data_IF_201617530043
#
_entry.id   IF_201617530043
#
_cell.length_a   1.000
_cell.length_b   1.000
_cell.length_c   1.000
_cell.angle_alpha   90.00
_cell.angle_beta   90.00
_cell.angle_gamma   90.00
#
_symmetry.space_group_name_H-M   'P 1'
#
loop_
_entity.id
_entity.type
_entity.pdbx_description
1 polymer ?
#
# COMPACT_ATOMS: atom_id res chain seq x y z
N UNK A 1 -19.24 -14.08 2.62
CA UNK A 1 -18.23 -13.20 2.46
C UNK A 1 -17.94 -11.57 2.55
N UNK A 2 -19.56 -11.05 2.47
CA UNK A 2 -19.39 -9.66 2.87
C UNK A 2 -19.88 -9.22 4.21
N UNK A 3 -19.69 -10.24 5.41
CA UNK A 3 -19.75 -9.78 6.77
C UNK A 3 -18.51 -9.94 6.92
N UNK A 4 -16.92 -10.31 6.79
CA UNK A 4 -16.29 -10.35 7.27
C UNK A 4 -15.05 -9.33 6.89
N UNK A 5 -15.37 -8.78 5.37
CA UNK A 5 -14.70 -7.11 5.16
C UNK A 5 -15.14 -6.28 5.48
N UNK A 6 -16.24 -6.35 6.13
CA UNK A 6 -16.69 -5.00 6.80
C UNK A 6 -16.22 -4.57 8.01
N UNK A 7 -16.06 -6.05 9.07
CA UNK A 7 -15.08 -6.03 10.14
C UNK A 7 -13.86 -5.51 10.50
N UNK A 8 -13.02 -6.58 9.60
CA UNK A 8 -11.72 -6.14 8.88
C UNK A 8 -11.44 -4.44 8.71
N UNK A 9 -12.03 -3.82 7.98
CA UNK A 9 -12.08 -2.79 7.61
C UNK A 9 -12.29 -1.41 8.99
N UNK A 10 -12.88 -2.42 10.51
CA UNK A 10 -13.32 -1.80 11.28
C UNK A 10 -11.49 -1.87 12.08
N UNK A 11 -10.77 -2.92 12.01
CA UNK A 11 -9.58 -3.17 12.50
C UNK A 11 -8.61 -2.08 12.12
N UNK A 12 -8.17 -1.67 11.24
CA UNK A 12 -7.40 -0.52 10.83
C UNK A 12 -7.46 0.73 11.38
N UNK A 13 -8.59 0.84 11.65
CA UNK A 13 -9.19 2.21 12.49
C UNK A 13 -9.07 2.30 13.85
N UNK A 14 -8.81 1.03 14.39
CA UNK A 14 -8.83 0.92 15.90
C UNK A 14 -7.16 0.72 16.11
N UNK A 15 -6.15 0.60 15.63
CA UNK A 15 -5.07 0.64 16.40
C UNK A 15 -4.37 2.05 17.29
N UNK A 16 -5.42 2.95 17.13
CA UNK A 16 -5.32 4.05 18.05
C UNK A 16 -5.60 3.51 19.14
N UNK A 17 -5.82 3.48 19.97
CA UNK A 17 -6.28 3.02 21.80
C UNK A 17 -6.05 4.46 22.27
N UNK A 18 -7.15 5.30 22.29
CA UNK A 18 -7.34 6.42 23.15
C UNK A 18 -8.53 6.71 24.39
N UNK A 19 -8.04 7.03 25.26
CA UNK A 19 -9.18 6.86 26.55
C UNK A 19 -10.58 7.03 26.47
N UNK A 20 -11.39 6.19 26.78
CA UNK A 20 -12.83 6.68 26.29
C UNK A 20 -13.84 8.05 26.04
N UNK A 21 -13.32 9.20 26.84
CA UNK A 21 -13.55 10.67 26.59
C UNK A 21 -13.01 10.87 25.52
N UNK A 22 -11.81 10.25 25.25
CA UNK A 22 -11.67 10.96 23.42
C UNK A 22 -12.52 10.33 22.53
N UNK A 23 -12.40 9.24 22.09
CA UNK A 23 -13.23 8.68 20.92
C UNK A 23 -14.13 9.72 20.38
N UNK A 24 -14.79 10.45 20.28
CA UNK A 24 -15.53 11.26 19.56
C UNK A 24 -14.94 12.39 18.78
N UNK A 25 -13.42 12.31 19.23
CA UNK A 25 -12.65 13.84 18.45
C UNK A 25 -12.01 12.49 17.72
N UNK A 26 -11.95 11.69 17.24
CA UNK A 26 -10.43 10.79 16.36
C UNK A 26 -11.13 10.97 14.84
N UNK A 27 -12.09 11.49 14.56
CA UNK A 27 -12.03 11.53 12.90
C UNK A 27 -11.54 13.22 12.90
N UNK A 28 -11.33 14.17 13.58
CA UNK A 28 -11.10 15.12 13.30
C UNK A 28 -9.61 15.35 13.75
N UNK A 29 -8.50 14.96 13.46
CA UNK A 29 -7.03 15.06 13.40
C UNK A 29 -6.65 16.24 12.81
N UNK A 30 -6.89 16.13 11.61
CA UNK A 30 -6.68 16.91 10.29
C UNK A 30 -7.87 18.25 10.45
N UNK A 31 -8.54 18.23 11.65
CA UNK A 31 -10.00 19.11 11.10
C UNK A 31 -9.38 20.46 10.93
N UNK A 32 -9.73 21.49 9.59
CA UNK A 32 -9.36 23.27 9.70
C UNK A 32 -8.81 22.87 8.28
N UNK A 33 -8.07 22.01 8.19
CA UNK A 33 -6.76 21.79 6.69
C UNK A 33 -7.05 21.58 5.44
N UNK A 34 -7.65 22.36 4.40
CA UNK A 34 -8.33 22.47 3.38
C UNK A 34 -6.85 21.92 2.21
N UNK A 35 -7.42 20.82 1.49
CA UNK A 35 -6.55 20.22 0.26
C UNK A 35 -7.60 20.20 -0.91
N UNK A 36 -6.97 20.81 -1.83
CA UNK A 36 -7.74 21.29 -3.44
C UNK A 36 -6.75 19.62 -4.06
N UNK A 37 -7.64 18.86 -4.30
CA UNK A 37 -6.99 17.65 -5.13
C UNK A 37 -7.48 17.17 -6.77
N UNK A 38 -6.55 17.18 -7.59
CA UNK A 38 -6.89 17.15 -8.50
C UNK A 38 -6.08 16.29 -9.43
N UNK A 39 -7.10 14.47 -9.38
CA UNK A 39 -5.91 13.50 -9.69
C UNK A 39 -6.70 12.34 -10.39
N UNK A 40 -6.33 11.44 -10.62
CA UNK A 40 -6.71 10.19 -10.98
C UNK A 40 -6.01 8.59 -11.07
N UNK A 41 -6.71 7.26 -10.72
CA UNK A 41 -6.26 6.59 -10.73
C UNK A 41 -6.85 5.89 -9.02
N UNK A 42 -5.30 5.73 -8.56
CA UNK A 42 -4.75 4.95 -6.99
C UNK A 42 -4.33 5.75 -6.56
N UNK A 43 -3.52 6.22 -6.77
CA UNK A 43 -2.37 6.85 -5.53
C UNK A 43 -2.73 8.04 -4.65
N UNK A 44 -2.67 9.09 -5.89
CA UNK A 44 -3.23 10.04 -5.20
C UNK A 44 -4.69 10.17 -4.62
N UNK A 45 -5.84 10.05 -5.45
CA UNK A 45 -6.84 9.62 -4.89
C UNK A 45 -6.81 8.78 -3.55
N UNK A 46 -6.25 8.12 -2.98
CA UNK A 46 -6.04 7.37 -1.82
C UNK A 46 -5.82 7.99 -1.01
N UNK A 47 -4.52 8.94 -1.33
CA UNK A 47 -3.90 9.91 -0.64
C UNK A 47 -4.94 10.76 0.25
N UNK A 48 -5.66 11.76 -1.19
CA UNK A 48 -6.77 12.49 -0.46
C UNK A 48 -7.84 12.08 -0.02
N UNK A 49 -7.93 10.97 -0.29
CA UNK A 49 -9.35 10.29 0.43
C UNK A 49 -8.71 9.83 2.09
N UNK A 50 -7.73 9.24 2.18
CA UNK A 50 -6.87 9.19 3.57
C UNK A 50 -7.12 10.11 4.46
N UNK A 51 -6.12 11.51 3.83
CA UNK A 51 -6.78 12.87 4.27
C UNK A 51 -7.83 13.34 4.82
N UNK A 52 -9.04 12.86 3.96
CA UNK A 52 -10.03 13.40 4.14
C UNK A 52 -11.10 12.67 5.25
N UNK A 53 -10.44 11.01 5.99
CA UNK A 53 -10.50 10.29 6.53
C UNK A 53 -10.01 10.52 8.06
N UNK A 54 -8.91 11.21 7.68
CA UNK A 54 -8.42 11.84 8.96
C UNK A 54 -9.11 13.23 9.44
N UNK A 55 -9.94 13.83 8.74
CA UNK A 55 -10.58 15.04 8.87
C UNK A 55 -10.43 16.29 8.33
N UNK A 56 -9.76 16.45 7.51
CA UNK A 56 -8.86 17.29 6.31
C UNK A 56 -10.61 17.52 5.47
N UNK A 57 -10.49 19.10 4.98
CA UNK A 57 -11.78 19.58 3.79
C UNK A 57 -10.71 18.65 2.72
N UNK A 58 -11.17 17.81 1.93
CA UNK A 58 -10.15 17.47 0.47
C UNK A 58 -11.53 17.89 -0.65
N UNK A 59 -11.57 18.95 -1.31
CA UNK A 59 -12.08 19.26 -2.26
C UNK A 59 -11.29 18.97 -3.44
N UNK A 60 -12.24 17.90 -4.82
CA UNK A 60 -11.44 17.32 -5.61
C UNK A 60 -12.16 17.84 -7.08
N UNK A 61 -11.12 18.44 -8.11
CA UNK A 61 -12.16 18.61 -9.20
C UNK A 61 -11.77 17.88 -10.37
N UNK A 62 -12.39 17.63 -11.18
CA UNK A 62 -12.53 17.05 -12.48
C UNK A 62 -13.19 17.89 -13.46
N UNK A 63 -13.15 17.75 -14.80
CA UNK A 63 -13.77 18.28 -15.72
C UNK A 63 -15.20 18.08 -15.82
N UNK A 64 -16.07 18.62 -16.26
CA UNK A 64 -17.56 18.27 -16.53
C UNK A 64 -17.91 17.08 -16.96
N UNK A 65 -17.23 16.13 -17.83
CA UNK A 65 -17.39 14.60 -17.85
C UNK A 65 -17.05 13.72 -16.76
N UNK A 66 -16.34 14.28 -16.11
CA UNK A 66 -15.82 13.07 -14.60
C UNK A 66 -14.69 13.36 -15.16
N UNK A 67 -13.84 12.75 -14.09
CA UNK A 67 -12.58 12.07 -13.99
C UNK A 67 -12.08 11.20 -15.00
N UNK A 68 -10.47 11.28 -15.01
CA UNK A 68 -10.46 9.57 -15.91
C UNK A 68 -10.69 8.30 -15.52
N UNK A 69 -11.10 8.22 -14.03
CA UNK A 69 -11.29 6.85 -13.33
C UNK A 69 -13.11 6.69 -13.33
N UNK A 70 -13.54 8.11 -12.96
CA UNK A 70 -15.18 7.86 -12.96
C UNK A 70 -16.04 6.87 -13.28
N UNK A 71 -15.32 6.14 -14.74
CA UNK A 71 -15.94 5.17 -15.01
C UNK A 71 -15.66 3.60 -14.81
N UNK A 72 -14.41 3.34 -14.26
CA UNK A 72 -13.60 2.51 -14.08
C UNK A 72 -14.54 1.15 -13.36
N UNK A 73 -13.99 0.00 -13.67
CA UNK A 73 -14.66 -1.01 -13.05
C UNK A 73 -13.85 -1.28 -11.68
N UNK A 74 -14.52 -2.20 -11.02
CA UNK A 74 -15.84 -2.74 -10.87
C UNK A 74 -16.72 -2.00 -10.63
N UNK A 75 -18.07 -2.42 -10.99
CA UNK A 75 -19.56 -1.74 -11.17
C UNK A 75 -20.55 -1.73 -9.90
N UNK A 76 -21.28 -1.02 -10.13
CA UNK A 76 -22.36 -1.58 -8.61
C UNK A 76 -23.48 -1.85 -9.40
N UNK A 77 -24.92 -2.70 -9.05
CA UNK A 77 -25.66 -2.79 -10.03
C UNK A 77 -26.45 -1.60 -10.71
N UNK A 78 -26.28 -0.71 -10.01
CA UNK A 78 -26.68 0.68 -10.52
C UNK A 78 -25.57 1.33 -11.85
N UNK A 79 -24.96 0.40 -12.37
CA UNK A 79 -23.86 1.05 -13.21
C UNK A 79 -22.85 2.13 -12.23
N UNK A 80 -22.96 2.33 -11.36
CA UNK A 80 -21.80 3.37 -10.81
C UNK A 80 -20.29 2.79 -11.04
N UNK A 81 -19.46 3.06 -10.60
CA UNK A 81 -18.09 2.81 -10.33
C UNK A 81 -17.79 2.40 -8.91
N UNK A 82 -17.71 1.38 -8.40
CA UNK A 82 -17.32 1.11 -7.23
C UNK A 82 -15.58 1.03 -6.68
N UNK A 83 -15.04 1.35 -7.96
CA UNK A 83 -13.67 1.91 -7.78
C UNK A 83 -13.43 3.50 -7.71
N UNK A 84 -14.15 4.41 -8.41
CA UNK A 84 -13.97 5.74 -8.25
C UNK A 84 -14.54 6.20 -6.51
N UNK A 85 -16.02 5.22 -5.88
CA UNK A 85 -16.73 5.52 -4.79
C UNK A 85 -15.52 5.34 -3.92
N UNK A 86 -14.89 4.23 -3.64
CA UNK A 86 -13.83 3.62 -3.24
C UNK A 86 -12.64 4.28 -2.62
N UNK A 87 -12.07 5.23 -4.19
CA UNK A 87 -10.82 6.03 -4.01
C UNK A 87 -11.41 7.87 -3.51
N UNK A 88 -12.87 8.14 -3.42
CA UNK A 88 -12.98 8.78 -3.42
C UNK A 88 -14.25 9.65 -1.94
N UNK A 89 -14.24 8.34 -1.08
CA UNK A 89 -15.12 8.39 0.00
C UNK A 89 -14.64 10.04 0.95
N UNK A 90 -15.25 10.85 1.56
CA UNK A 90 -15.20 12.07 2.30
C UNK A 90 -14.81 12.73 1.43
N UNK A 91 -14.64 13.11 0.38
CA UNK A 91 -14.09 14.32 -0.12
C UNK A 91 -15.27 15.13 -0.63
N UNK A 92 -15.35 16.62 -0.77
CA UNK A 92 -15.96 17.25 -1.99
C UNK A 92 -16.10 17.05 -3.49
N UNK A 93 -16.75 16.90 -3.94
CA UNK A 93 -16.43 17.15 -5.78
C UNK A 93 -17.16 18.52 -6.08
N UNK A 94 -16.28 18.88 -7.27
CA UNK A 94 -16.72 19.73 -7.98
C UNK A 94 -16.48 19.17 -9.48
N UNK A 95 -17.31 19.91 -10.78
CA UNK A 95 -16.64 19.65 -11.79
C UNK A 95 -16.89 21.25 -12.66
N UNK A 96 -15.60 21.24 -13.21
CA UNK A 96 -15.14 22.75 -13.44
C UNK A 96 -14.35 22.73 -15.37
N UNK A 97 -15.17 23.62 -15.95
CA UNK A 97 -14.62 23.53 -17.06
C UNK A 97 -13.38 24.23 -17.74
N UNK A 98 -12.04 23.17 -17.39
CA UNK A 98 -10.88 23.75 -16.96
C UNK A 98 -9.81 24.54 -18.28
N UNK A 99 -11.14 24.67 -19.58
CA UNK A 99 -10.25 24.90 -20.32
C UNK A 99 -11.12 26.81 -20.58
N UNK A 100 -12.16 27.17 -20.33
CA UNK A 100 -12.09 28.21 -19.90
C UNK A 100 -11.61 29.04 -18.91
N UNK A 101 -11.11 30.02 -19.59
CA UNK A 101 -10.76 31.39 -18.28
C UNK A 101 -11.20 31.21 -16.80
N UNK A 102 -12.69 31.26 -16.76
CA UNK A 102 -13.07 31.47 -15.42
C UNK A 102 -13.32 30.42 -14.79
N UNK A 103 -13.33 29.06 -15.31
CA UNK A 103 -12.59 27.63 -14.61
C UNK A 103 -11.63 28.03 -14.06
N UNK A 104 -10.57 27.77 -14.72
CA UNK A 104 -8.91 28.71 -14.35
C UNK A 104 -8.42 29.11 -13.20
N UNK A 105 -9.32 30.15 -13.07
CA UNK A 105 -9.54 31.38 -12.41
C UNK A 105 -10.13 30.97 -10.83
N UNK A 106 -11.08 30.30 -10.96
CA UNK A 106 -11.87 29.18 -9.87
C UNK A 106 -10.77 28.79 -9.66
N UNK A 107 -10.33 27.45 -10.25
CA UNK A 107 -9.18 26.51 -9.63
C UNK A 107 -8.01 27.45 -8.99
N UNK A 108 -7.75 28.25 -9.36
CA UNK A 108 -6.09 29.02 -8.82
C UNK A 108 -6.61 29.33 -8.02
N UNK A 109 -8.27 30.44 -7.70
CA UNK A 109 -7.99 31.09 -6.61
C UNK A 109 -8.49 29.67 -5.04
N UNK A 110 -8.98 28.75 -5.71
CA UNK A 110 -9.54 27.55 -4.27
C UNK A 110 -8.06 27.37 -4.18
N UNK A 111 -7.00 26.94 -4.27
CA UNK A 111 -5.86 26.19 -4.59
C UNK A 111 -5.04 27.21 -3.52
N UNK A 112 -5.15 28.40 -3.87
CA UNK A 112 -4.24 29.69 -3.61
C UNK A 112 -5.25 30.36 -2.42
N UNK A 113 -6.54 29.99 -1.85
CA UNK A 113 -7.48 30.58 -1.17
C UNK A 113 -6.13 30.94 0.63
N UNK A 114 -6.95 32.60 0.90
CA UNK A 114 -6.22 32.57 1.89
C UNK A 114 -5.96 31.85 3.12
N UNK A 115 -5.49 31.34 4.19
CA UNK A 115 -5.89 30.89 5.36
C UNK A 115 -4.61 30.23 6.10
N UNK A 116 -4.20 29.93 7.20
CA UNK A 116 -2.71 29.30 7.67
C UNK A 116 -2.91 27.83 7.52
N UNK A 117 -4.68 27.18 7.25
CA UNK A 117 -4.72 25.42 7.08
C UNK A 117 -5.29 25.62 5.39
N UNK A 118 -5.19 26.35 4.72
CA UNK A 118 -5.60 25.89 2.93
C UNK A 118 -4.32 26.43 2.06
N UNK A 119 -3.80 26.95 1.12
CA UNK A 119 -2.57 26.37 -0.02
C UNK A 119 -2.43 24.83 0.16
N UNK A 120 -2.66 23.99 0.16
CA UNK A 120 -2.44 22.84 -0.13
C UNK A 120 -2.65 22.03 -1.47
N UNK A 121 -2.02 21.71 -2.49
CA UNK A 121 -2.57 21.11 -3.63
C UNK A 121 -1.53 19.79 -3.68
N UNK A 122 -3.03 18.61 -4.02
CA UNK A 122 -2.18 17.53 -4.47
C UNK A 122 -2.89 17.24 -5.64
N UNK A 123 -1.96 16.08 -6.36
CA UNK A 123 -1.98 16.02 -7.88
C UNK A 123 -1.08 15.30 -8.00
N UNK A 124 -1.71 14.42 -9.06
CA UNK A 124 -0.72 13.55 -10.57
C UNK A 124 -1.04 13.93 -12.13
N UNK A 125 -1.68 15.14 -12.25
CA UNK A 125 -2.16 15.56 -13.24
C UNK A 125 -1.05 16.77 -13.28
N UNK A 126 0.05 16.56 -14.27
CA UNK A 126 0.86 17.97 -14.37
C UNK A 126 0.30 18.64 -15.80
N UNK A 127 -0.37 19.70 -15.30
CA UNK A 127 -0.44 21.16 -15.97
C UNK A 127 0.31 21.60 -16.03
N UNK A 128 1.09 22.36 -16.60
CA UNK A 128 2.25 23.47 -17.46
C UNK A 128 1.20 24.76 -17.49
N UNK A 129 2.40 25.62 -16.80
CA UNK A 129 1.98 27.21 -17.46
C UNK A 129 0.65 27.92 -16.42
N UNK A 130 -0.31 27.20 -15.35
CA UNK A 130 -1.27 27.78 -14.95
C UNK A 130 -1.65 27.30 -13.07
N UNK A 131 -1.22 25.90 -13.48
CA UNK A 131 -1.10 24.83 -12.15
C UNK A 131 0.24 24.33 -11.38
N UNK A 132 1.19 24.93 -12.16
CA UNK A 132 2.69 24.36 -11.91
C UNK A 132 3.15 25.56 -10.57
N UNK A 133 3.63 24.68 -9.50
CA UNK A 133 4.69 25.69 -8.28
C UNK A 133 4.70 27.04 -8.90
N UNK A 134 5.86 27.43 -10.23
CA UNK A 134 6.08 28.37 -10.55
C UNK A 134 5.40 30.13 -10.58
N UNK A 135 3.94 29.15 -11.20
CA UNK A 135 2.79 30.74 -10.89
C UNK A 135 1.91 30.26 -9.92
N UNK A 136 1.29 29.22 -9.18
CA UNK A 136 0.92 29.45 -8.12
C UNK A 136 1.31 30.40 -7.29
N UNK A 137 2.77 29.93 -6.70
CA UNK A 137 3.75 30.48 -5.99
C UNK A 137 3.61 32.14 -5.90
N UNK A 138 3.42 32.09 -7.10
CA UNK A 138 3.93 34.05 -7.22
C UNK A 138 1.97 34.41 -6.61
N UNK A 139 1.02 33.87 -6.32
CA UNK A 139 -0.47 34.24 -6.11
C UNK A 139 0.03 33.56 -4.56
N UNK A 140 0.53 32.97 -4.07
CA UNK A 140 0.67 32.63 -2.52
C UNK A 140 2.22 31.98 -2.19
N UNK A 141 2.60 32.71 -1.61
CA UNK A 141 4.14 32.33 -1.00
C UNK A 141 4.38 31.28 -0.56
N UNK A 142 3.57 30.69 0.33
CA UNK A 142 3.60 29.72 1.25
C UNK A 142 2.72 28.49 0.57
N UNK A 143 3.01 28.43 -0.18
CA UNK A 143 2.40 27.71 -1.12
C UNK A 143 2.55 25.96 -0.77
N UNK A 144 1.34 24.88 -0.93
CA UNK A 144 2.24 23.66 -1.11
C UNK A 144 2.01 22.93 -1.92
N UNK A 145 2.56 22.25 -2.82
CA UNK A 145 2.05 21.41 -3.99
C UNK A 145 2.83 19.80 -4.06
N UNK A 146 2.04 18.74 -3.86
CA UNK A 146 2.56 17.89 -3.80
C UNK A 146 2.59 17.00 -5.24
N UNK A 147 2.86 16.72 -5.78
CA UNK A 147 3.00 15.61 -7.16
C UNK A 147 3.45 14.65 -7.49
N UNK A 148 2.94 13.62 -7.49
CA UNK A 148 2.91 12.35 -7.67
C UNK A 148 3.17 12.21 -9.53
N UNK A 149 4.57 11.21 -9.83
CA UNK A 149 4.79 11.60 -11.36
C UNK A 149 5.41 9.84 -11.36
N UNK A 150 5.31 9.50 -12.54
CA UNK A 150 5.42 8.44 -13.02
C UNK A 150 7.64 8.31 -12.72
N UNK A 151 8.47 8.61 -13.43
CA UNK A 151 9.85 8.59 -13.09
C UNK A 151 10.41 10.07 -12.51
N UNK A 152 11.17 10.28 -11.63
CA UNK A 152 12.12 11.82 -11.91
C UNK A 152 12.63 12.32 -13.01
N UNK A 153 12.91 11.28 -14.10
CA UNK A 153 12.54 12.11 -15.44
C UNK A 153 11.89 12.31 -16.35
N UNK A 154 10.52 12.21 -15.54
CA UNK A 154 9.38 13.44 -15.92
C UNK A 154 8.74 11.84 -17.67
N UNK A 155 9.45 10.88 -17.57
CA UNK A 155 8.58 9.79 -18.57
C UNK A 155 7.38 9.11 -17.89
N UNK A 156 6.52 9.08 -17.97
CA UNK A 156 5.12 8.44 -17.93
C UNK A 156 5.22 6.66 -17.53
N UNK A 157 4.84 7.03 -15.95
CA UNK A 157 5.10 5.33 -15.75
C UNK A 157 4.09 5.30 -14.97
N UNK A 158 3.28 3.88 -14.53
CA UNK A 158 2.20 3.35 -13.95
C UNK A 158 2.31 2.03 -13.39
N UNK A 159 1.77 1.87 -12.39
CA UNK A 159 1.90 0.71 -11.29
C UNK A 159 2.41 -0.51 -11.94
N UNK A 160 1.70 -0.89 -12.95
CA UNK A 160 1.89 -1.81 -13.99
C UNK A 160 2.96 -1.88 -15.28
N UNK A 161 3.80 -0.65 -14.85
CA UNK A 161 4.84 -0.66 -15.65
C UNK A 161 5.74 -0.42 -14.75
N UNK A 162 5.96 -0.48 -13.88
CA UNK A 162 6.73 -0.15 -12.79
C UNK A 162 7.10 -1.48 -12.25
N UNK A 163 6.06 -2.17 -11.83
CA UNK A 163 6.55 -3.39 -11.54
C UNK A 163 7.14 -4.44 -12.72
N UNK A 164 7.23 -4.85 -13.52
CA UNK A 164 8.13 -5.76 -14.35
C UNK A 164 9.61 -4.49 -14.25
N UNK A 165 9.04 -3.31 -14.26
CA UNK A 165 10.80 -3.06 -14.38
C UNK A 165 11.71 -3.23 -13.44
N UNK A 166 10.92 -3.51 -12.11
CA UNK A 166 11.56 -3.86 -10.96
C UNK A 166 12.00 -5.37 -11.30
N UNK A 167 11.56 -6.40 -12.18
CA UNK A 167 11.69 -7.84 -11.62
C UNK A 167 10.78 -8.58 -11.41
N UNK A 168 10.14 -7.76 -10.04
CA UNK A 168 8.67 -8.83 -9.09
C UNK A 168 7.84 -9.84 -9.56
N UNK A 169 7.33 -9.44 -11.34
CA UNK A 169 6.80 -10.55 -11.63
C UNK A 169 7.49 -11.54 -11.60
N UNK A 170 9.20 -11.80 -12.09
CA UNK A 170 9.84 -12.49 -12.55
C UNK A 170 10.23 -13.85 -10.86
N UNK A 171 9.83 -13.19 -10.25
CA UNK A 171 9.89 -13.73 -8.48
C UNK A 171 8.49 -14.19 -8.10
N UNK A 172 7.11 -13.64 -8.31
CA UNK A 172 5.87 -13.89 -8.33
C UNK A 172 5.40 -15.37 -8.96
N UNK A 173 4.58 -15.62 -7.98
CA UNK A 173 4.14 -17.09 -8.89
C UNK A 173 4.37 -18.34 -8.31
N UNK A 174 4.07 -19.88 -8.80
CA UNK A 174 4.39 -20.85 -8.15
C UNK A 174 5.65 -21.09 -8.46
N UNK A 175 6.56 -21.96 -7.42
CA UNK A 175 7.67 -22.15 -7.56
C UNK A 175 8.14 -23.14 -8.83
N UNK A 176 8.82 -23.03 -9.11
CA UNK A 176 8.95 -23.63 -10.78
C UNK A 176 8.45 -23.55 -12.06
N UNK A 177 7.52 -22.34 -11.49
CA UNK A 177 6.84 -21.90 -12.90
C UNK A 177 7.90 -21.04 -13.79
N UNK A 178 7.73 -20.51 -15.07
CA UNK A 178 8.64 -19.57 -15.89
C UNK A 178 7.72 -18.18 -15.91
N UNK A 179 6.45 -18.83 -15.65
CA UNK A 179 5.95 -17.28 -16.01
C UNK A 179 5.55 -16.07 -15.78
N UNK A 180 6.11 -15.32 -16.05
CA UNK A 180 6.00 -13.77 -14.96
C UNK A 180 4.50 -13.57 -14.45
N UNK A 181 4.15 -13.20 -13.10
CA UNK A 181 3.11 -12.86 -12.67
C UNK A 181 3.06 -11.59 -11.95
N UNK A 182 1.91 -10.47 -12.38
CA UNK A 182 1.83 -9.50 -11.92
C UNK A 182 0.96 -9.31 -10.35
N UNK A 183 0.75 -8.35 -9.64
CA UNK A 183 0.49 -8.26 -9.06
C UNK A 183 -1.17 -8.11 -8.83
N UNK A 184 -1.71 -8.59 -8.02
CA UNK A 184 -3.11 -8.62 -7.84
C UNK A 184 -4.16 -7.08 -7.92
N UNK A 185 -2.81 -6.41 -7.30
CA UNK A 185 -3.10 -4.99 -6.84
C UNK A 185 -2.48 -4.00 -7.26
N UNK A 186 -2.75 -2.64 -7.34
CA UNK A 186 -1.71 -1.60 -7.64
C UNK A 186 -0.98 -1.62 -6.72
N UNK A 187 0.16 -2.45 -5.98
CA UNK A 187 1.17 -2.05 -4.63
C UNK A 187 1.74 -0.78 -4.52
N UNK A 188 2.29 -0.60 -5.70
CA UNK A 188 3.16 0.74 -6.07
C UNK A 188 3.00 1.94 -5.51
N UNK A 189 1.40 1.94 -6.33
CA UNK A 189 0.46 3.22 -6.21
C UNK A 189 0.33 3.14 -5.18
N UNK A 190 -0.41 1.97 -3.62
CA UNK A 190 -0.65 2.30 -2.66
C UNK A 190 0.32 2.78 -1.41
N UNK A 191 1.39 2.05 -1.87
CA UNK A 191 2.21 2.52 -0.65
C UNK A 191 2.86 4.47 -1.68
N UNK A 192 2.74 4.85 -2.60
CA UNK A 192 3.22 6.02 -3.06
C UNK A 192 1.93 7.10 -2.71
N UNK A 193 0.85 6.65 -2.55
CA UNK A 193 -0.16 7.61 -2.31
C UNK A 193 -0.16 7.74 -0.24
N UNK A 194 0.59 6.90 0.61
CA UNK A 194 0.71 6.84 1.85
C UNK A 194 1.83 7.67 1.69
N UNK A 195 3.22 7.76 1.26
CA UNK A 195 4.39 8.87 0.46
C UNK A 195 3.85 10.33 0.28
N UNK A 196 2.73 10.35 -0.31
CA UNK A 196 2.34 11.82 -0.91
C UNK A 196 1.09 12.32 0.60
N UNK A 197 0.68 11.26 1.31
CA UNK A 197 0.06 11.80 2.94
C UNK A 197 1.32 11.67 3.32
N UNK A 198 2.26 11.36 3.63
CA UNK A 198 3.46 11.66 4.44
C UNK A 198 3.90 13.04 4.19
N UNK A 199 4.27 13.43 2.66
CA UNK A 199 5.40 14.40 2.43
C UNK A 199 4.60 15.81 2.40
N UNK A 200 3.15 15.58 2.53
CA UNK A 200 2.30 16.76 2.36
C UNK A 200 2.19 17.34 4.11
N UNK A 201 1.79 16.09 4.89
CA UNK A 201 1.85 16.87 6.10
C UNK A 201 3.20 17.39 6.43
N UNK A 202 4.48 16.69 6.28
CA UNK A 202 5.88 16.85 6.16
C UNK A 202 6.40 18.26 6.27
N UNK A 203 5.80 18.81 4.66
CA UNK A 203 5.57 20.13 3.93
C UNK A 203 4.56 20.59 4.72
N UNK A 204 3.52 20.41 5.09
CA UNK A 204 3.17 21.55 6.09
C UNK A 204 3.27 22.06 7.67
N UNK A 205 3.95 20.78 8.00
CA UNK A 205 4.53 21.03 9.55
C UNK A 205 6.00 22.37 9.34
N UNK A 206 6.66 21.92 8.27
CA UNK A 206 7.46 22.64 8.05
C UNK A 206 7.68 24.02 7.61
N UNK A 207 6.37 24.24 6.95
CA UNK A 207 5.29 25.97 6.94
C UNK A 207 4.82 26.30 7.95
N UNK A 208 4.27 25.40 8.83
CA UNK A 208 3.96 26.12 10.28
C UNK A 208 5.23 26.74 11.21
N UNK A 209 6.29 26.30 10.76
CA UNK A 209 7.54 26.55 12.00
C UNK A 209 8.45 28.04 10.70
N UNK A 210 8.29 27.97 9.50
CA UNK A 210 9.40 28.45 8.78
C UNK A 210 8.51 29.50 7.99
N UNK A 211 7.07 29.48 8.16
CA UNK A 211 6.48 30.11 7.53
C UNK A 211 6.85 30.25 5.49
N UNK A 212 7.30 28.85 4.55
CA UNK A 212 7.77 28.89 3.77
C UNK A 212 7.46 27.53 3.10
N UNK A 213 6.77 27.55 2.09
CA UNK A 213 5.67 26.68 0.95
C UNK A 213 6.60 25.78 0.66
N UNK A 214 6.16 24.76 -0.12
CA UNK A 214 7.13 23.40 -0.62
C UNK A 214 6.70 22.78 -1.98
N UNK A 215 7.31 22.81 -2.98
CA UNK A 215 6.91 21.77 -4.50
C UNK A 215 7.77 20.52 -4.06
N UNK A 216 7.21 19.86 -4.10
CA UNK A 216 7.72 18.15 -3.51
C UNK A 216 7.13 17.57 -4.77
N UNK A 217 8.16 17.02 -5.67
CA UNK A 217 7.60 15.92 -5.99
C UNK A 217 8.15 14.51 -5.66
N UNK A 218 7.21 13.54 -6.15
CA UNK A 218 7.45 12.60 -5.97
C UNK A 218 7.41 11.55 -6.83
N UNK A 219 8.51 10.57 -7.46
CA UNK A 219 8.42 9.69 -8.52
C UNK A 219 7.89 7.96 -7.85
N UNK A 220 6.80 7.60 -8.99
CA UNK A 220 6.09 6.11 -8.83
C UNK A 220 7.22 5.20 -8.37
N UNK A 221 8.14 5.34 -9.49
CA UNK A 221 9.00 4.57 -9.57
C UNK A 221 9.97 4.01 -8.50
N UNK A 222 10.51 5.84 -8.29
CA UNK A 222 11.78 5.59 -6.95
C UNK A 222 10.66 5.04 -5.83
N UNK A 223 9.69 5.41 -5.63
CA UNK A 223 8.72 4.85 -4.79
C UNK A 223 9.04 3.16 -4.26
N UNK A 224 9.01 2.69 -5.47
CA UNK A 224 9.36 0.92 -5.66
C UNK A 224 10.18 0.67 -5.86
N UNK A 225 11.40 1.18 -6.03
CA UNK A 225 12.87 1.18 -5.84
C UNK A 225 13.24 0.84 -4.50
N UNK A 226 12.87 2.15 -3.88
CA UNK A 226 13.17 2.50 -2.59
C UNK A 226 12.38 1.28 -1.60
N UNK A 227 11.12 0.80 -1.88
CA UNK A 227 10.45 -0.05 -0.88
C UNK A 227 11.03 -1.55 -1.26
N UNK A 228 11.46 -1.82 -2.17
CA UNK A 228 12.53 -3.30 -2.38
C UNK A 228 14.12 -2.95 -2.13
N UNK A 229 14.62 -1.68 -2.42
CA UNK A 229 16.22 -1.56 -1.58
C UNK A 229 16.03 -1.72 -0.08
N UNK A 230 14.92 -1.23 0.45
CA UNK A 230 14.83 -1.35 2.13
C UNK A 230 14.74 -2.66 2.13
N UNK A 231 13.94 -3.95 1.50
CA UNK A 231 14.18 -4.84 1.89
C UNK A 231 15.41 -5.61 1.50
N UNK A 232 16.24 -5.04 1.51
CA UNK A 232 17.66 -6.00 0.83
C UNK A 232 17.87 -6.45 -0.75
N UNK A 233 16.31 -6.13 -1.50
CA UNK A 233 16.30 -7.14 -2.69
C UNK A 233 17.42 -6.44 -3.76
N UNK A 234 17.52 -5.18 -4.08
CA UNK A 234 18.60 -4.82 -4.82
C UNK A 234 20.32 -5.01 -4.26
N UNK A 235 20.50 -5.04 -3.13
CA UNK A 235 21.69 -5.52 -2.42
C UNK A 235 21.87 -6.98 -2.46
N UNK A 236 20.80 -7.86 -2.75
CA UNK A 236 20.54 -9.29 -2.77
C UNK A 236 21.67 -9.45 -4.51
N UNK A 237 20.55 -8.55 -5.37
CA UNK A 237 20.92 -9.03 -6.43
C UNK A 237 22.33 -8.56 -7.05
N UNK A 238 23.04 -7.63 -6.43
CA UNK A 238 23.84 -6.97 -6.51
C UNK A 238 25.66 -7.71 -5.85
N UNK A 239 25.29 -8.81 -4.47
CA UNK A 239 26.22 -9.02 -4.09
C UNK A 239 26.16 -10.65 -3.75
N UNK A 240 25.44 -11.22 -4.21
CA UNK A 240 25.54 -12.73 -4.18
C UNK A 240 25.02 -13.00 -5.62
N UNK A 241 25.53 -14.37 -6.26
CA UNK A 241 25.57 -14.91 -7.31
C UNK A 241 24.20 -15.77 -7.72
N UNK A 242 23.30 -16.02 -6.96
CA UNK A 242 22.15 -16.84 -6.97
C UNK A 242 20.68 -15.64 -7.59
N UNK A 243 20.21 -16.20 -8.28
CA UNK A 243 19.08 -15.04 -8.77
C UNK A 243 17.81 -15.79 -7.82
N UNK A 244 17.61 -14.89 -7.09
CA UNK A 244 15.96 -15.30 -6.26
C UNK A 244 14.41 -15.59 -7.36
N UNK A 245 14.41 -16.96 -6.55
CA UNK A 245 13.52 -17.53 -7.46
C UNK A 245 12.29 -17.25 -6.91
N UNK A 246 11.14 -17.99 -8.02
CA UNK A 246 9.81 -17.78 -7.15
C UNK A 246 9.78 -18.73 -6.30
N UNK A 247 8.66 -18.44 -4.99
CA UNK A 247 8.98 -19.14 -3.43
C UNK A 247 7.83 -19.61 -3.52
N UNK A 248 6.46 -19.70 -4.97
CA UNK A 248 4.84 -19.40 -4.04
C UNK A 248 4.65 -18.92 -3.26
N UNK A 249 3.69 -19.72 -1.96
CA UNK A 249 3.31 -19.47 -0.88
C UNK A 249 4.10 -19.44 -0.20
N UNK A 250 5.54 -19.96 -0.09
CA UNK A 250 6.76 -19.81 1.13
C UNK A 250 7.14 -18.98 0.89
N UNK A 251 7.12 -18.63 3.08
CA UNK A 251 7.97 -17.34 3.46
C UNK A 251 9.57 -17.35 3.01
N UNK A 252 9.93 -16.17 2.25
CA UNK A 252 10.85 -16.23 1.74
C UNK A 252 12.10 -15.89 2.97
N UNK A 253 13.11 -16.47 3.28
CA UNK A 253 14.70 -16.44 4.17
C UNK A 253 14.12 -16.94 5.71
N UNK A 254 12.46 -17.57 5.80
CA UNK A 254 12.18 -17.82 7.26
C UNK A 254 11.16 -19.25 6.58
N UNK A 255 10.35 -19.65 7.62
CA UNK A 255 9.65 -20.93 7.10
C UNK A 255 8.02 -20.21 7.22
N UNK A 256 7.29 -20.60 6.23
CA UNK A 256 6.11 -20.40 6.12
C UNK A 256 5.39 -20.72 5.05
N UNK A 257 4.27 -21.85 5.05
CA UNK A 257 3.42 -22.14 3.73
C UNK A 257 2.03 -22.03 3.90
N UNK A 258 1.52 -22.62 3.07
CA UNK A 258 -0.46 -23.14 3.15
C UNK A 258 -0.17 -24.23 3.12
N UNK A 259 -0.85 -25.09 3.40
CA UNK A 259 -1.70 -26.65 3.89
C UNK A 259 -2.81 -26.63 3.23
N UNK A 260 -2.96 -27.84 2.89
CA UNK A 260 -4.71 -28.20 1.91
C UNK A 260 -5.10 -29.08 3.60
N UNK A 261 -6.33 -28.71 3.97
CA UNK A 261 -7.02 -29.41 5.15
C UNK A 261 -7.68 -30.13 4.79
N UNK A 262 -8.04 -31.17 5.70
CA UNK A 262 -9.21 -32.30 5.56
C UNK A 262 -10.72 -31.84 4.63
N UNK A 263 -10.80 -30.59 5.29
CA UNK A 263 -11.95 -29.81 4.62
C UNK A 263 -11.86 -29.70 2.92
N UNK A 264 -10.85 -29.32 2.61
CA UNK A 264 -10.37 -28.99 1.05
C UNK A 264 -9.91 -27.19 1.57
N UNK A 265 -10.25 -26.75 2.54
CA UNK A 265 -9.91 -25.19 2.45
C UNK A 265 -8.20 -25.37 2.98
N UNK A 266 -7.60 -23.94 2.60
CA UNK A 266 -6.14 -23.70 3.17
C UNK A 266 -5.64 -23.25 4.17
N UNK A 267 -4.77 -23.40 5.25
CA UNK A 267 -4.30 -22.41 5.97
C UNK A 267 -3.10 -22.17 5.77
N UNK A 268 -2.42 -20.96 6.20
CA UNK A 268 -1.21 -20.24 6.25
C UNK A 268 -0.50 -20.61 7.52
N UNK A 269 0.69 -21.18 7.98
CA UNK A 269 1.24 -21.25 8.94
C UNK A 269 2.84 -20.42 8.50
N UNK A 270 3.17 -19.80 9.31
CA UNK A 270 4.16 -18.82 9.77
C UNK A 270 5.12 -19.06 10.72
N UNK A 271 6.26 -19.27 10.74
CA UNK A 271 7.00 -20.19 11.72
C UNK A 271 8.57 -19.14 11.51
N UNK A 272 8.16 -17.85 12.17
CA UNK A 272 9.17 -16.73 11.35
C UNK A 272 10.35 -16.67 12.74
N UNK A 273 9.82 -16.41 14.00
CA UNK A 273 10.28 -16.21 15.03
C UNK A 273 10.08 -17.31 15.90
N UNK A 274 11.90 -18.14 16.55
CA UNK A 274 12.00 -19.03 17.13
C UNK A 274 10.70 -19.53 18.21
N UNK A 275 10.45 -18.59 18.62
CA UNK A 275 8.98 -19.50 19.54
C UNK A 275 7.61 -19.50 18.69
N UNK A 276 7.36 -18.95 17.29
CA UNK A 276 6.36 -19.52 16.39
C UNK A 276 6.63 -20.49 16.12
N UNK A 277 8.49 -20.95 15.81
CA UNK A 277 8.71 -22.45 15.49
C UNK A 277 8.20 -23.67 16.84
N UNK A 278 8.55 -23.37 17.59
CA UNK A 278 8.53 -24.32 18.45
C UNK A 278 6.97 -24.89 18.72
N UNK A 279 5.91 -23.27 18.70
CA UNK A 279 4.33 -23.49 18.56
C UNK A 279 4.29 -24.38 17.64
N UNK A 280 4.74 -24.38 16.32
CA UNK A 280 4.42 -25.37 15.13
C UNK A 280 4.83 -26.93 15.57
N UNK A 281 6.45 -26.76 16.51
CA UNK A 281 6.63 -28.13 16.63
C UNK A 281 5.90 -28.81 17.60
N UNK A 282 5.26 -28.40 18.63
CA UNK A 282 4.37 -28.67 19.58
C UNK A 282 2.96 -29.20 19.08
N UNK A 283 2.34 -27.91 18.51
CA UNK A 283 1.24 -28.13 17.98
C UNK A 283 1.00 -29.69 16.95
N UNK A 284 1.97 -29.88 15.85
CA UNK A 284 2.15 -31.12 15.34
C UNK A 284 2.13 -32.20 15.88
N UNK A 285 3.48 -32.29 17.24
CA UNK A 285 3.52 -33.61 17.45
C UNK A 285 5.01 -34.06 16.85
N UNK A 286 5.55 -33.17 16.44
CA UNK A 286 6.81 -33.49 15.32
C UNK A 286 8.55 -33.35 15.70
N UNK A 287 8.55 -33.33 17.33
CA UNK A 287 9.28 -33.11 17.40
C UNK A 287 10.61 -33.99 17.39
N UNK A 288 10.47 -34.85 17.68
CA UNK A 288 11.11 -36.44 17.12
C UNK A 288 11.57 -36.20 15.38
N UNK A 289 10.71 -36.05 14.59
CA UNK A 289 11.08 -36.49 13.31
C UNK A 289 12.40 -34.73 13.53
N UNK A 290 11.74 -33.87 13.52
CA UNK A 290 12.91 -32.79 13.43
C UNK A 290 14.09 -32.98 13.69
N UNK A 291 13.76 -33.75 15.25
CA UNK A 291 15.39 -33.64 15.99
C UNK A 291 16.20 -34.83 15.22
N UNK A 292 15.68 -35.86 14.50
CA UNK A 292 16.21 -36.68 13.49
C UNK A 292 16.63 -36.46 12.49
N UNK A 293 16.07 -35.17 11.62
CA UNK A 293 16.57 -34.27 10.35
C UNK A 293 17.50 -33.51 10.53
N UNK A 294 17.52 -32.64 11.85
CA UNK A 294 18.84 -32.11 12.76
C UNK A 294 20.10 -32.92 12.83
N UNK A 295 20.05 -34.28 13.45
CA UNK A 295 21.34 -34.80 13.49
C UNK A 295 21.49 -35.72 12.39
N UNK A 296 20.75 -36.13 11.31
CA UNK A 296 21.05 -36.79 9.96
C UNK A 296 21.76 -35.56 9.22
N UNK A 297 21.59 -34.51 9.15
CA UNK A 297 22.13 -33.57 8.46
C UNK A 297 23.17 -32.27 9.05
N UNK A 298 23.17 -32.41 10.50
CA UNK A 298 24.10 -31.74 11.07
C UNK A 298 23.71 -29.91 11.10
N UNK A 299 22.44 -29.85 10.59
CA UNK A 299 21.59 -28.44 10.92
C UNK A 299 20.89 -28.12 12.35
N UNK A 300 20.71 -26.93 12.27
CA UNK A 300 20.17 -26.31 13.32
C UNK A 300 18.60 -25.61 12.99
N UNK A 301 17.54 -26.02 13.19
CA UNK A 301 16.64 -25.46 12.63
C UNK A 301 15.85 -24.20 13.53
N UNK A 302 16.45 -23.69 14.82
CA UNK A 302 15.71 -22.65 15.19
C UNK A 302 16.31 -21.40 14.49
N UNK A 303 17.78 -21.67 13.03
CA UNK A 303 18.10 -20.56 12.76
C UNK A 303 16.95 -20.59 11.60
N UNK A 304 16.62 -19.74 11.26
CA UNK A 304 15.61 -19.14 10.06
C UNK A 304 16.19 -19.42 8.65
N UNK A 305 17.19 -19.26 8.35
CA UNK A 305 17.75 -19.29 7.13
C UNK A 305 17.77 -20.51 6.91
N UNK A 306 18.04 -21.76 7.83
CA UNK A 306 18.44 -22.79 7.96
C UNK A 306 16.59 -23.30 7.69
N UNK A 307 15.86 -22.86 7.84
CA UNK A 307 14.20 -23.17 7.56
C UNK A 307 14.31 -22.86 6.44
N UNK A 308 14.36 -21.86 5.93
CA UNK A 308 13.82 -21.68 4.60
C UNK A 308 14.60 -22.36 3.59
N UNK A 309 15.83 -23.19 3.96
CA UNK A 309 16.73 -24.22 2.83
C UNK A 309 16.14 -25.12 3.10
N UNK A 310 15.56 -25.84 3.89
CA UNK A 310 15.25 -26.79 4.34
C UNK A 310 13.30 -27.13 4.24
N UNK A 311 13.35 -25.89 3.67
CA UNK A 311 11.53 -25.64 4.24
C UNK A 311 10.47 -27.43 3.15
N UNK A 312 11.15 -27.80 2.61
CA UNK A 312 10.57 -29.12 1.42
C UNK A 312 10.53 -29.96 2.30
N UNK A 313 12.08 -30.82 3.40
CA UNK A 313 11.59 -31.42 4.61
C UNK A 313 10.82 -31.32 5.39
N UNK A 314 10.78 -29.99 6.02
CA UNK A 314 10.32 -29.74 6.77
C UNK A 314 8.63 -30.04 6.58
N UNK A 315 7.98 -29.26 5.12
CA UNK A 315 7.06 -29.49 4.95
C UNK A 315 6.30 -30.79 4.52
N UNK A 316 7.28 -31.67 3.98
CA UNK A 316 6.37 -33.24 3.72
C UNK A 316 6.75 -33.92 5.78
N UNK A 317 7.33 -33.42 6.61
CA UNK A 317 7.00 -33.64 7.68
C UNK A 317 5.73 -33.60 8.64
N UNK A 318 5.50 -32.45 8.21
CA UNK A 318 4.20 -31.63 8.71
C UNK A 318 3.32 -31.74 8.12
N UNK A 319 3.50 -31.85 6.70
CA UNK A 319 2.00 -32.10 5.98
C UNK A 319 0.69 -32.85 6.13
N UNK A 320 1.58 -34.48 6.77
CA UNK A 320 0.29 -35.20 6.75
C UNK A 320 -0.41 -34.75 8.29
N UNK A 321 0.21 -34.00 9.20
CA UNK A 321 -0.61 -33.33 10.06
C UNK A 321 -2.18 -32.19 9.65
N UNK A 322 -2.06 -31.43 9.11
CA UNK A 322 -2.62 -30.86 8.11
C UNK A 322 -4.06 -31.52 6.90
N UNK A 323 -4.05 -32.61 6.35
CA UNK A 323 -4.86 -33.42 5.82
C UNK A 323 -5.38 -34.43 6.66
N UNK A 324 -5.48 -34.33 8.08
CA UNK A 324 -6.40 -35.14 9.04
C UNK A 324 -7.32 -34.04 9.90
N UNK A 325 -7.22 -33.03 9.55
CA UNK A 325 -7.75 -31.32 10.08
C UNK A 325 -8.55 -30.65 9.37
N UNK A 326 -9.53 -29.85 9.85
CA UNK A 326 -10.45 -29.05 9.01
C UNK A 326 -9.84 -27.61 9.67
N UNK A 327 -9.96 -26.90 8.69
CA UNK A 327 -9.65 -25.10 9.28
C UNK A 327 -10.07 -25.07 10.40
N UNK A 328 -11.17 -24.80 10.87
CA UNK A 328 -11.95 -24.86 11.78
C UNK A 328 -11.53 -25.09 13.37
N UNK A 329 -10.71 -26.34 13.38
CA UNK A 329 -10.07 -26.70 14.33
C UNK A 329 -8.87 -26.31 14.73
N UNK A 330 -8.39 -25.62 13.57
CA UNK A 330 -6.76 -25.11 13.44
C UNK A 330 -6.68 -23.35 14.20
N UNK A 331 -8.47 -23.17 13.62
CA UNK A 331 -8.58 -21.55 14.12
C UNK A 331 -8.67 -21.38 15.47
N UNK A 332 -8.65 -22.36 16.15
CA UNK A 332 -8.46 -22.30 18.06
C UNK A 332 -6.97 -22.46 18.18
N UNK A 333 -6.38 -22.83 17.50
CA UNK A 333 -4.95 -22.86 17.58
C UNK A 333 -3.83 -21.38 17.46
N UNK A 334 -4.86 -20.17 17.87
CA UNK A 334 -3.73 -18.79 17.40
C UNK A 334 -2.62 -18.98 18.20
N UNK A 335 -1.85 -18.96 18.32
CA UNK A 335 -0.35 -18.92 19.20
C UNK A 335 -0.13 -17.10 19.52
#
# INVERSE_FOLDING_TARGET
MTTLLCTQLQMVINVWRRPPHVRKMMNNILSGLRIIESSAFVAVPMAGMTLAQMGAEVIRFDRLEGGLDARRMPYAPSGSSLFWSGMNKGKKSIAIDMKSPEGKELISNLITAPGKDAGLFLTNLKVRGWLDYETLSKIRSDIIIVTLTGDRHGKPQVDYTVNPALGIPDITGHEGSVDPVANAIPAWDMIAGNMCVSSLLAAERYRLRHGVGQDVEIALKDVASAAIGHLGMIADTTLNTDDRTKAGNSLYGAYGKDFLCADGNRVMIIGLTSRQWAGIVKATDTAEQFKQLEMQNNINLQDESIRWKWRHAITEIIEPWFKTRKVEDLSLIHI
#
